data_IF_500905945504
#
_entry.id   IF_500905945504
#
_cell.length_a   1.000
_cell.length_b   1.000
_cell.length_c   1.000
_cell.angle_alpha   90.00
_cell.angle_beta   90.00
_cell.angle_gamma   90.00
#
_symmetry.space_group_name_H-M   'P 1'
#
loop_
_entity.id
_entity.type
_entity.pdbx_description
1 polymer ?
#
# COMPACT_ATOMS: atom_id res chain seq x y z
N UNK A 1 13.07 -5.82 -4.15
CA UNK A 1 13.91 -5.67 -4.86
C UNK A 1 15.02 -6.31 -4.61
N UNK A 2 15.68 -6.35 -3.97
CA UNK A 2 16.99 -7.00 -3.41
C UNK A 2 17.45 -8.39 -4.09
N UNK A 3 16.24 -9.37 -3.89
CA UNK A 3 16.36 -10.41 -4.60
C UNK A 3 16.66 -10.30 -5.99
N UNK A 4 15.52 -9.72 -6.62
CA UNK A 4 15.55 -9.34 -8.16
C UNK A 4 17.01 -8.66 -8.79
N UNK A 5 17.71 -7.87 -7.44
CA UNK A 5 19.25 -7.34 -7.78
C UNK A 5 20.10 -8.26 -7.78
N UNK A 6 19.92 -9.51 -7.08
CA UNK A 6 21.48 -10.06 -6.37
C UNK A 6 21.09 -11.62 -7.64
N UNK A 7 19.95 -11.99 -7.84
CA UNK A 7 19.91 -13.20 -8.66
C UNK A 7 20.06 -12.73 -10.25
N UNK A 8 20.17 -11.53 -10.57
CA UNK A 8 20.39 -10.97 -12.18
C UNK A 8 21.31 -10.19 -12.31
N UNK A 9 22.18 -9.70 -11.27
CA UNK A 9 23.26 -8.94 -11.25
C UNK A 9 23.10 -7.91 -11.86
N UNK A 10 21.48 -6.96 -11.80
CA UNK A 10 21.40 -6.10 -11.92
C UNK A 10 21.49 -4.45 -11.58
N UNK A 11 21.64 -3.44 -11.93
CA UNK A 11 21.65 -2.18 -10.82
C UNK A 11 20.84 -1.86 -10.11
N UNK A 12 21.36 -1.35 -9.18
CA UNK A 12 20.38 -0.63 -8.31
C UNK A 12 18.43 -0.26 -8.30
N UNK A 13 18.93 0.36 -9.26
CA UNK A 13 17.31 0.86 -9.72
C UNK A 13 16.95 0.15 -10.54
N UNK A 14 17.31 -1.05 -10.66
CA UNK A 14 16.50 -2.01 -11.77
C UNK A 14 15.97 -3.09 -10.71
N UNK A 15 16.34 -2.70 -9.33
CA UNK A 15 15.45 -3.79 -8.64
C UNK A 15 14.61 -3.07 -7.98
N UNK A 16 14.34 -2.12 -7.83
CA UNK A 16 12.77 -1.29 -7.97
C UNK A 16 11.85 -1.36 -9.00
N UNK A 17 11.98 -1.73 -10.22
CA UNK A 17 11.28 -1.96 -11.35
C UNK A 17 9.82 -2.58 -10.79
N UNK A 18 9.96 -4.09 -10.32
CA UNK A 18 9.08 -4.64 -9.71
C UNK A 18 7.75 -3.47 -9.44
N UNK A 19 8.59 -2.63 -8.16
CA UNK A 19 6.93 -1.71 -7.79
C UNK A 19 6.68 -0.48 -8.67
N UNK A 20 7.97 -0.15 -9.33
CA UNK A 20 7.54 0.88 -10.24
C UNK A 20 6.41 0.38 -11.64
N UNK A 21 6.57 -0.98 -12.05
CA UNK A 21 5.40 -1.85 -12.82
C UNK A 21 4.28 -2.01 -12.17
N UNK A 22 4.21 -1.74 -10.71
CA UNK A 22 3.08 -1.78 -10.25
C UNK A 22 2.57 -0.20 -10.36
N UNK A 23 3.01 0.47 -10.10
CA UNK A 23 2.64 2.11 -10.00
C UNK A 23 1.88 2.37 -11.13
N UNK A 24 2.54 1.89 -12.17
CA UNK A 24 2.38 2.58 -13.94
C UNK A 24 1.31 1.65 -14.38
N UNK A 25 0.83 0.03 -13.75
CA UNK A 25 -0.34 -0.53 -13.82
C UNK A 25 -1.71 0.38 -13.32
N UNK A 26 -0.87 0.98 -12.15
CA UNK A 26 -2.40 2.07 -11.62
C UNK A 26 -2.96 3.24 -12.50
N UNK A 27 -1.36 4.08 -12.97
CA UNK A 27 -1.65 5.47 -13.92
C UNK A 27 -2.42 4.86 -15.00
N UNK A 28 -2.03 3.05 -15.47
CA UNK A 28 -2.70 3.40 -16.68
C UNK A 28 -4.39 2.63 -16.88
N UNK A 29 -4.43 1.62 -15.47
CA UNK A 29 -5.90 1.10 -14.70
C UNK A 29 -6.64 1.66 -14.33
N UNK A 30 -6.21 3.01 -14.02
CA UNK A 30 -7.29 3.87 -13.14
C UNK A 30 -8.85 4.00 -13.84
N UNK A 31 -8.12 5.02 -14.76
CA UNK A 31 -9.85 5.44 -15.46
C UNK A 31 -10.39 4.22 -16.30
N UNK A 32 -10.10 3.15 -17.13
CA UNK A 32 -10.53 1.85 -17.06
C UNK A 32 -11.07 1.34 -16.17
N UNK A 33 -10.07 0.98 -14.87
CA UNK A 33 -11.20 0.48 -14.21
C UNK A 33 -12.20 1.31 -13.60
N UNK A 34 -12.67 2.52 -13.13
CA UNK A 34 -13.73 3.51 -12.67
C UNK A 34 -14.81 3.02 -13.57
N UNK A 35 -14.24 2.85 -15.24
CA UNK A 35 -15.39 2.94 -16.01
C UNK A 35 -16.11 1.11 -16.45
N UNK A 36 -14.96 0.40 -15.49
CA UNK A 36 -15.43 -1.02 -15.66
C UNK A 36 -16.67 -0.86 -14.74
N UNK A 37 -15.86 -0.41 -13.49
CA UNK A 37 -16.59 -0.30 -12.28
C UNK A 37 -18.28 0.05 -12.69
N UNK A 38 -18.34 1.49 -12.82
CA UNK A 38 -19.49 2.14 -13.35
C UNK A 38 -20.58 1.24 -14.32
N UNK A 39 -19.83 0.26 -15.14
CA UNK A 39 -20.85 -0.65 -16.60
C UNK A 39 -21.19 -1.74 -16.15
N UNK A 40 -20.06 -2.31 -15.43
CA UNK A 40 -20.02 -3.77 -14.80
C UNK A 40 -20.62 -4.18 -12.95
N UNK A 41 -20.59 -3.03 -12.15
CA UNK A 41 -20.87 -2.90 -11.20
C UNK A 41 -20.05 -3.62 -10.39
N UNK A 42 -19.63 -4.39 -9.13
CA UNK A 42 -18.75 -4.10 -7.84
C UNK A 42 -18.75 -5.79 -8.02
N UNK A 43 -19.44 -6.69 -8.11
CA UNK A 43 -19.06 -8.16 -8.53
C UNK A 43 -18.24 -8.43 -9.78
N UNK A 44 -18.64 -7.80 -10.90
CA UNK A 44 -18.10 -8.35 -11.96
C UNK A 44 -16.45 -7.43 -12.54
N UNK A 45 -16.53 -6.33 -11.39
CA UNK A 45 -15.15 -5.93 -11.33
C UNK A 45 -14.44 -6.66 -10.69
N UNK A 46 -14.91 -6.87 -9.60
CA UNK A 46 -14.38 -7.68 -8.43
C UNK A 46 -13.90 -9.06 -8.82
N UNK A 47 -14.13 -9.61 -9.20
CA UNK A 47 -14.30 -11.03 -10.10
C UNK A 47 -13.51 -10.72 -11.07
N UNK A 48 -13.01 -9.97 -11.93
CA UNK A 48 -11.96 -9.49 -12.96
C UNK A 48 -10.97 -9.31 -12.60
N UNK A 49 -10.87 -8.04 -11.91
CA UNK A 49 -9.40 -7.93 -10.67
C UNK A 49 -8.72 -9.15 -9.86
N UNK A 50 -9.56 -9.89 -9.19
CA UNK A 50 -9.37 -11.46 -8.26
C UNK A 50 -7.99 -12.32 -9.51
N UNK A 51 -9.15 -12.39 -10.73
CA UNK A 51 -8.32 -13.41 -11.77
C UNK A 51 -7.06 -12.44 -12.77
N UNK A 52 -7.34 -11.26 -12.85
CA UNK A 52 -5.89 -10.75 -13.29
C UNK A 52 -4.89 -10.84 -12.36
N UNK A 53 -5.12 -10.69 -11.11
CA UNK A 53 -4.13 -10.53 -9.98
C UNK A 53 -3.59 -12.17 -10.13
N UNK A 54 -4.35 -12.99 -9.65
CA UNK A 54 -4.23 -14.77 -10.22
C UNK A 54 -3.27 -14.88 -11.30
N UNK A 55 -3.20 -14.41 -12.49
CA UNK A 55 -2.55 -14.82 -13.45
C UNK A 55 -1.52 -13.56 -13.77
N UNK A 56 -1.66 -12.27 -12.38
CA UNK A 56 0.00 -11.76 -12.56
C UNK A 56 0.82 -12.75 -11.57
N UNK A 57 0.14 -12.83 -10.36
CA UNK A 57 1.06 -13.91 -9.45
C UNK A 57 1.87 -14.93 -10.53
N UNK A 58 0.85 -15.82 -11.27
CA UNK A 58 1.16 -16.43 -11.81
C UNK A 58 2.13 -16.92 -12.57
N UNK A 59 2.47 -15.60 -13.50
CA UNK A 59 3.23 -15.30 -14.48
C UNK A 59 4.47 -14.81 -13.51
N UNK A 60 4.83 -14.37 -12.48
CA UNK A 60 5.46 -14.26 -11.64
C UNK A 60 6.05 -15.19 -10.89
N UNK A 61 5.66 -16.30 -10.92
CA UNK A 61 5.36 -17.41 -10.11
C UNK A 61 6.89 -18.22 -11.36
N UNK A 62 6.16 -18.25 -12.75
CA UNK A 62 6.67 -18.99 -13.88
C UNK A 62 7.82 -18.39 -13.78
N UNK A 63 8.33 -17.12 -14.03
CA UNK A 63 9.19 -16.39 -13.99
C UNK A 63 10.19 -16.88 -13.06
N UNK A 64 10.17 -17.45 -11.82
CA UNK A 64 11.48 -18.19 -10.97
C UNK A 64 11.85 -19.42 -11.64
N UNK A 65 11.37 -20.20 -12.46
CA UNK A 65 11.64 -21.14 -12.53
C UNK A 65 12.37 -21.01 -14.06
N UNK A 66 12.41 -20.19 -14.55
CA UNK A 66 13.14 -19.55 -15.85
C UNK A 66 15.13 -19.17 -15.48
N UNK A 67 15.48 -20.05 -16.27
CA UNK A 67 17.27 -20.16 -15.72
C UNK A 67 17.94 -18.94 -16.61
N UNK A 68 17.33 -18.07 -17.15
CA UNK A 68 17.86 -16.87 -17.86
C UNK A 68 17.32 -15.68 -17.62
N UNK A 69 18.30 -14.39 -18.32
CA UNK A 69 18.30 -12.85 -17.81
C UNK A 69 16.47 -12.64 -18.59
N UNK A 70 15.65 -13.76 -19.63
CA UNK A 70 14.36 -13.49 -19.58
C UNK A 70 13.34 -13.57 -18.63
N UNK A 71 13.62 -14.31 -17.68
CA UNK A 71 12.95 -14.50 -16.24
C UNK A 71 12.62 -13.14 -15.65
N UNK A 72 13.69 -11.91 -15.80
CA UNK A 72 13.26 -10.58 -15.40
C UNK A 72 12.58 -9.35 -16.24
N UNK A 73 12.12 -9.95 -16.80
CA UNK A 73 11.38 -9.36 -17.93
C UNK A 73 10.41 -10.15 -17.94
N UNK A 74 9.93 -11.89 -17.77
CA UNK A 74 8.69 -12.26 -17.21
C UNK A 74 7.62 -11.45 -15.91
N UNK A 75 9.18 -11.53 -15.32
CA UNK A 75 8.82 -11.10 -13.52
C UNK A 75 8.34 -9.82 -13.60
N UNK A 76 8.85 -9.01 -14.14
CA UNK A 76 7.91 -7.18 -14.53
C UNK A 76 7.02 -7.42 -14.86
N UNK A 77 6.51 -8.43 -16.66
CA UNK A 77 5.64 -8.58 -16.88
C UNK A 77 4.07 -8.64 -15.97
N UNK A 78 4.57 -10.05 -14.72
CA UNK A 78 3.62 -10.39 -13.94
C UNK A 78 3.63 -9.25 -12.88
N UNK A 79 4.35 -8.49 -12.56
CA UNK A 79 4.47 -7.73 -11.38
C UNK A 79 3.33 -5.98 -12.04
N UNK A 80 3.29 -6.01 -13.81
CA UNK A 80 2.70 -4.95 -14.31
C UNK A 80 0.90 -5.58 -14.57
N UNK A 81 0.95 -6.89 -14.62
CA UNK A 81 -0.69 -7.01 -14.52
C UNK A 81 -1.12 -7.51 -13.17
N UNK A 82 -0.23 -7.94 -12.23
CA UNK A 82 -0.78 -8.05 -11.05
C UNK A 82 -1.25 -6.30 -10.16
N UNK A 83 -0.32 -5.55 -10.98
CA UNK A 83 -0.73 -4.12 -10.57
C UNK A 83 -1.88 -3.42 -11.17
N UNK A 84 -2.67 -3.67 -12.09
CA UNK A 84 -3.71 -4.30 -12.79
C UNK A 84 -5.00 -4.41 -11.46
N UNK A 85 -4.84 -5.53 -11.11
CA UNK A 85 -5.58 -6.02 -10.16
C UNK A 85 -5.79 -5.47 -8.99
N UNK A 86 -4.53 -4.81 -8.21
CA UNK A 86 -4.43 -3.77 -7.28
C UNK A 86 -5.33 -2.67 -7.24
N UNK A 87 -4.90 -2.22 -8.49
CA UNK A 87 -6.34 -0.77 -9.06
C UNK A 87 -7.26 -1.02 -9.03
N UNK A 88 -7.94 -2.18 -9.60
CA UNK A 88 -9.43 -3.07 -9.71
C UNK A 88 -9.42 -3.10 -8.61
N UNK A 89 -9.11 -3.46 -7.53
CA UNK A 89 -9.63 -4.07 -6.26
C UNK A 89 -9.80 -2.83 -5.19
N UNK A 90 -8.84 -2.13 -5.40
CA UNK A 90 -8.81 -0.71 -4.86
C UNK A 90 -10.16 0.23 -5.22
N UNK A 91 -10.33 0.43 -6.37
CA UNK A 91 -11.75 0.70 -7.04
C UNK A 91 -12.62 0.16 -6.59
N UNK A 92 -13.05 -1.02 -6.38
CA UNK A 92 -14.29 -1.76 -5.71
C UNK A 92 -14.54 -1.56 -4.42
N UNK A 93 -13.22 -1.98 -3.67
CA UNK A 93 -13.47 -1.77 -2.36
C UNK A 93 -14.00 -0.37 -1.48
N UNK A 94 -12.96 -0.06 -1.61
CA UNK A 94 -13.33 1.68 -0.96
C UNK A 94 -14.17 2.44 -1.38
N UNK A 95 -15.38 2.71 -2.84
CA UNK A 95 -16.00 3.40 -2.28
C UNK A 95 -17.49 2.14 -1.75
N UNK A 96 -17.44 1.17 -2.04
CA UNK A 96 -18.48 0.65 -1.67
C UNK A 96 -18.00 0.47 -0.17
N UNK A 97 -16.74 0.29 0.98
CA UNK A 97 -17.59 0.36 2.51
C UNK A 97 -17.69 1.62 2.59
N UNK A 98 -17.32 3.13 1.73
CA UNK A 98 -17.81 3.83 2.06
C UNK A 98 -19.33 4.42 1.83
N UNK A 99 -20.27 3.27 0.72
CA UNK A 99 -21.32 2.99 0.45
C UNK A 99 -22.37 2.66 1.43
N UNK A 100 -21.59 1.35 2.11
CA UNK A 100 -22.16 0.30 2.85
C UNK A 100 -21.99 1.32 4.51
N UNK A 101 -21.04 2.06 4.74
CA UNK A 101 -21.71 3.24 6.28
C UNK A 101 -21.98 3.87 5.72
N UNK A 102 -22.95 4.17 4.50
CA UNK A 102 -23.82 5.57 4.21
C UNK A 102 -22.77 6.89 4.21
N UNK A 103 -21.54 6.56 3.72
CA UNK A 103 -20.92 8.01 3.67
C UNK A 103 -20.78 8.58 5.22
N UNK A 104 -20.07 10.03 5.21
CA UNK A 104 -19.44 10.79 6.67
C UNK A 104 -18.55 9.59 7.24
N UNK A 105 -18.81 9.87 8.29
CA UNK A 105 -18.05 9.57 9.44
C UNK A 105 -17.72 7.55 9.55
N UNK A 106 -19.28 7.59 9.21
CA UNK A 106 -19.18 5.58 9.51
C UNK A 106 -18.75 5.30 7.79
N UNK A 107 -18.94 5.97 6.40
CA UNK A 107 -17.70 5.70 5.48
C UNK A 107 -16.80 5.30 5.38
N UNK A 108 -16.18 6.78 6.12
CA UNK A 108 -14.74 6.61 6.97
C UNK A 108 -14.59 5.73 7.46
N UNK A 109 -14.86 5.71 8.67
CA UNK A 109 -15.07 4.26 9.89
C UNK A 109 -14.63 3.20 8.85
N UNK A 110 -15.24 2.29 7.89
CA UNK A 110 -15.65 1.74 7.14
C UNK A 110 -14.48 1.36 6.19
N UNK A 111 -13.86 2.43 5.57
CA UNK A 111 -12.57 2.72 4.98
C UNK A 111 -11.15 2.28 6.03
N UNK A 112 -11.27 3.10 7.07
CA UNK A 112 -10.55 2.54 7.81
C UNK A 112 -9.70 0.99 8.56
N UNK A 113 -11.09 0.31 8.77
CA UNK A 113 -11.24 -1.07 8.81
C UNK A 113 -10.70 -1.99 7.52
N UNK A 114 -11.13 -1.71 5.92
CA UNK A 114 -10.39 -2.15 5.45
C UNK A 114 -9.04 -1.84 5.28
N UNK A 115 -8.86 -0.62 5.48
CA UNK A 115 -7.08 -0.24 5.39
C UNK A 115 -6.10 -0.94 6.62
N UNK A 116 -6.96 -1.50 7.67
CA UNK A 116 -6.58 -1.88 8.72
C UNK A 116 -6.08 -3.55 7.94
N UNK A 117 -6.79 -3.99 7.12
CA UNK A 117 -7.01 -5.18 6.55
C UNK A 117 -5.42 -5.04 6.05
N UNK A 118 -5.93 -4.16 5.09
CA UNK A 118 -4.23 -4.73 4.39
C UNK A 118 -3.61 -4.04 4.89
N UNK A 119 -3.39 -3.28 5.65
CA UNK A 119 -1.52 -2.91 7.26
C UNK A 119 -1.62 -4.36 7.05
N UNK A 120 -2.15 -5.13 7.99
CA UNK A 120 -2.16 -6.29 8.65
C UNK A 120 -1.84 -7.16 7.38
N UNK A 121 -2.26 -7.50 6.49
CA UNK A 121 -1.62 -8.32 5.50
C UNK A 121 0.12 -7.76 4.94
N UNK A 122 -0.37 -6.61 4.66
CA UNK A 122 1.52 -5.85 5.04
C UNK A 122 2.34 -6.74 5.58
N UNK A 123 2.25 -6.53 7.05
CA UNK A 123 3.14 -6.85 7.80
C UNK A 123 3.05 -8.18 7.97
N UNK A 124 2.01 -8.71 7.50
CA UNK A 124 2.03 -10.35 7.64
C UNK A 124 3.14 -11.26 6.39
N UNK A 125 3.08 -10.40 5.86
CA UNK A 125 3.73 -10.38 4.14
C UNK A 125 5.19 -10.22 4.61
N UNK A 126 5.52 -9.18 5.38
CA UNK A 126 6.95 -8.99 5.61
C UNK A 126 7.56 -9.65 7.09
N UNK A 127 6.52 -10.08 7.39
CA UNK A 127 7.05 -11.60 8.30
C UNK A 127 7.47 -12.98 7.86
N UNK A 128 6.50 -13.47 6.97
CA UNK A 128 6.59 -14.60 6.23
C UNK A 128 7.43 -14.44 5.30
N UNK A 129 8.23 -13.32 4.81
CA UNK A 129 9.27 -13.40 3.58
C UNK A 129 10.50 -13.74 4.84
N UNK A 130 10.43 -13.01 6.25
CA UNK A 130 11.84 -13.20 6.78
C UNK A 130 11.65 -14.61 7.20
N UNK A 131 10.61 -15.20 7.46
CA UNK A 131 10.72 -16.83 7.96
C UNK A 131 11.16 -17.84 6.02
N UNK A 132 10.32 -17.45 5.33
CA UNK A 132 10.79 -17.93 4.13
C UNK A 132 12.40 -18.17 3.45
N UNK A 133 12.85 -16.45 3.65
CA UNK A 133 14.10 -15.73 3.14
C UNK A 133 14.87 -15.41 3.90
N UNK A 134 15.76 -16.18 5.08
CA UNK A 134 15.92 -15.76 5.70
C UNK A 134 17.74 -15.05 5.62
N UNK A 135 17.75 -15.09 4.77
CA UNK A 135 19.16 -14.38 4.11
C UNK A 135 19.01 -13.80 2.90
N UNK A 136 19.14 -12.45 2.72
CA UNK A 136 18.33 -12.13 1.36
C UNK A 136 20.01 -11.98 0.10
N UNK A 137 20.98 -12.13 0.55
CA UNK A 137 21.97 -12.17 0.20
C UNK A 137 22.11 -12.97 -0.87
N UNK A 138 21.75 -13.90 -0.95
CA UNK A 138 22.06 -14.99 -1.66
C UNK A 138 20.30 -15.94 -2.20
N UNK A 139 18.98 -14.71 -2.18
CA UNK A 139 18.11 -15.01 -2.00
C UNK A 139 17.65 -14.94 -3.79
N UNK A 140 17.25 -16.11 -3.98
CA UNK A 140 16.55 -16.57 -5.05
C UNK A 140 15.08 -16.62 -5.55
N UNK A 141 14.07 -16.25 -6.34
CA UNK A 141 13.02 -16.34 -6.52
C UNK A 141 12.10 -16.72 -6.49
N UNK A 142 12.69 -18.70 -6.45
CA UNK A 142 12.49 -19.98 -5.73
C UNK A 142 12.29 -20.21 -4.35
N UNK A 143 13.17 -19.25 -4.12
CA UNK A 143 12.84 -19.04 -2.16
C UNK A 143 11.37 -18.39 -1.66
N UNK A 144 10.55 -17.48 -2.43
CA UNK A 144 9.98 -17.03 -2.44
C UNK A 144 8.54 -17.47 -2.96
N UNK A 145 8.41 -18.82 -3.60
CA UNK A 145 7.64 -19.31 -3.75
C UNK A 145 6.58 -20.11 -2.98
N UNK A 146 6.72 -20.43 -1.80
CA UNK A 146 5.79 -20.74 -0.85
C UNK A 146 4.78 -19.32 -0.58
N UNK A 147 5.00 -18.27 -0.43
CA UNK A 147 4.63 -16.52 -0.55
C UNK A 147 3.72 -16.51 -1.87
N UNK A 148 3.83 -16.80 -2.73
CA UNK A 148 3.64 -16.83 -4.10
C UNK A 148 2.31 -17.55 -4.04
N UNK A 149 2.75 -18.92 -3.83
CA UNK A 149 1.63 -20.05 -3.63
C UNK A 149 0.52 -19.83 -2.44
N UNK A 150 1.06 -18.83 -1.73
CA UNK A 150 -0.23 -18.54 -0.47
C UNK A 150 -1.07 -17.59 -1.13
N UNK A 151 -0.34 -16.76 -1.69
CA UNK A 151 -1.39 -15.34 -3.01
C UNK A 151 -1.69 -15.92 -4.03
N UNK A 152 -1.77 -17.22 -4.74
CA UNK A 152 -2.41 -17.81 -5.11
C UNK A 152 -3.31 -18.39 -4.58
N UNK A 153 -3.28 -18.97 -3.88
CA UNK A 153 -4.22 -19.61 -3.15
C UNK A 153 -5.61 -18.39 -2.60
N UNK A 154 -5.03 -17.08 -2.25
CA UNK A 154 -6.01 -16.36 -1.65
C UNK A 154 -6.84 -15.79 -2.51
N UNK A 155 -6.21 -15.54 -3.55
CA UNK A 155 -6.86 -15.01 -4.95
C UNK A 155 -7.87 -16.47 -5.44
N UNK A 156 -7.96 -17.48 -5.57
CA UNK A 156 -8.70 -18.68 -5.93
C UNK A 156 -9.98 -18.58 -4.93
N UNK A 157 -9.47 -18.26 -3.52
CA UNK A 157 -10.59 -17.97 -2.16
C UNK A 157 -11.46 -16.88 -2.34
N UNK A 158 -10.76 -15.94 -2.77
CA UNK A 158 -11.44 -14.52 -2.79
C UNK A 158 -12.47 -14.70 -4.33
N UNK A 159 -11.87 -15.41 -5.49
CA UNK A 159 -12.67 -15.50 -6.46
C UNK A 159 -14.07 -16.58 -6.14
N UNK A 160 -13.85 -17.39 -5.23
CA UNK A 160 -14.81 -18.57 -4.89
C UNK A 160 -15.92 -17.84 -4.19
N UNK A 161 -15.52 -17.08 -2.81
CA UNK A 161 -16.08 -16.23 -1.95
C UNK A 161 -17.34 -15.14 -2.89
N UNK A 162 -16.52 -14.10 -3.72
CA UNK A 162 -17.00 -13.35 -4.14
C UNK A 162 -17.99 -13.65 -5.37
N UNK A 163 -18.03 -15.05 -5.72
CA UNK A 163 -18.46 -15.62 -7.07
C UNK A 163 -20.32 -16.17 -5.79
N UNK A 164 -20.07 -16.93 -4.65
CA UNK A 164 -20.88 -17.61 -4.19
C UNK A 164 -21.48 -16.13 -3.68
N UNK A 165 -20.92 -15.00 -3.32
CA UNK A 165 -21.48 -13.63 -2.27
C UNK A 165 -22.75 -12.88 -3.21
N UNK A 166 -23.89 -12.57 -2.81
CA UNK A 166 -24.69 -11.59 -3.41
C UNK A 166 -24.39 -10.37 -2.97
N UNK A 167 -23.58 -9.44 -3.80
CA UNK A 167 -22.75 -8.40 -3.36
C UNK A 167 -24.18 -7.09 -4.37
N UNK A 168 -24.76 -6.24 -3.64
CA UNK A 168 -25.78 -5.48 -3.90
C UNK A 168 -24.92 -4.90 -4.56
N UNK A 169 -25.69 -4.55 -5.46
CA UNK A 169 -25.63 -3.84 -7.31
C UNK A 169 -26.68 -2.65 -7.02
N UNK A 170 -26.49 -1.42 -7.29
CA UNK A 170 -27.42 -0.55 -7.52
C UNK A 170 -27.75 -0.15 -9.05
N UNK A 171 -29.43 -0.85 -8.63
CA UNK A 171 -30.48 -0.35 -9.94
C UNK A 171 -30.36 0.69 -10.77
N UNK A 172 -30.29 1.60 -10.19
CA UNK A 172 -30.14 3.16 -10.63
C UNK A 172 -29.14 2.76 -11.98
N UNK A 173 -27.83 2.27 -11.78
CA UNK A 173 -26.44 2.22 -12.34
C UNK A 173 -26.76 2.00 -13.60
N UNK A 174 -28.00 0.76 -14.03
CA UNK A 174 -28.47 0.33 -15.39
C UNK A 174 -29.32 1.08 -15.86
N UNK A 175 -29.64 2.26 -15.45
CA UNK A 175 -30.59 3.39 -16.52
C UNK A 175 -30.42 4.33 -16.58
N UNK A 176 -28.35 4.77 -16.57
CA UNK A 176 -27.87 6.08 -16.30
C UNK A 176 -27.00 6.17 -17.56
N UNK A 177 -26.96 5.01 -17.91
CA UNK A 177 -25.89 4.76 -19.31
C UNK A 177 -25.68 5.84 -20.41
N UNK A 178 -27.57 6.10 -20.70
CA UNK A 178 -27.91 6.71 -21.46
C UNK A 178 -27.87 8.23 -21.82
N UNK A 179 -27.65 8.72 -20.72
CA UNK A 179 -27.50 10.18 -20.58
C UNK A 179 -25.72 10.41 -21.01
N UNK A 180 -25.51 10.97 -21.45
CA UNK A 180 -24.18 11.43 -21.72
C UNK A 180 -23.92 12.75 -20.71
N UNK A 181 -23.69 12.35 -19.65
CA UNK A 181 -23.51 13.56 -18.12
C UNK A 181 -22.44 14.40 -19.25
N UNK A 182 -23.03 15.82 -19.12
CA UNK A 182 -22.29 16.92 -19.50
C UNK A 182 -20.81 17.24 -18.62
N UNK A 183 -20.78 16.78 -17.22
CA UNK A 183 -20.08 16.99 -16.27
C UNK A 183 -19.58 15.69 -15.78
N UNK A 184 -18.00 15.65 -15.55
CA UNK A 184 -17.72 14.34 -15.09
C UNK A 184 -17.41 15.10 -13.52
N UNK A 185 -16.61 14.14 -12.48
CA UNK A 185 -15.79 13.96 -11.48
C UNK A 185 -14.83 15.39 -11.17
N UNK A 186 -14.05 15.51 -12.44
CA UNK A 186 -13.40 16.59 -12.54
C UNK A 186 -13.90 18.25 -12.55
N UNK A 187 -15.50 18.17 -12.70
CA UNK A 187 -15.94 19.55 -12.71
C UNK A 187 -16.32 19.75 -11.12
N UNK A 188 -15.87 18.96 -9.70
CA UNK A 188 -16.33 19.01 -8.70
C UNK A 188 -14.53 19.43 -8.21
N UNK A 189 -14.75 20.96 -7.62
CA UNK A 189 -13.20 21.21 -7.21
C UNK A 189 -12.63 20.03 -6.13
N UNK A 190 -13.04 19.89 -5.34
CA UNK A 190 -13.23 19.11 -4.07
C UNK A 190 -12.27 18.04 -3.99
N UNK A 191 -13.03 16.93 -5.52
CA UNK A 191 -12.50 16.13 -5.96
C UNK A 191 -11.41 16.23 -7.00
N UNK A 192 -11.11 17.12 -7.64
CA UNK A 192 -9.51 17.24 -7.65
C UNK A 192 -8.69 17.95 -7.12
N UNK A 193 -9.01 18.47 -6.03
CA UNK A 193 -7.86 18.63 -4.59
C UNK A 193 -7.21 17.44 -3.80
N UNK A 194 -8.82 16.82 -3.49
CA UNK A 194 -8.41 15.42 -3.70
C UNK A 194 -7.94 14.46 -3.92
N UNK A 195 -7.89 14.30 -5.45
CA UNK A 195 -6.68 13.27 -6.17
C UNK A 195 -5.40 14.18 -6.05
N UNK A 196 -5.05 15.36 -6.13
CA UNK A 196 -3.83 15.90 -5.76
C UNK A 196 -3.16 15.87 -4.58
N UNK A 197 -4.55 15.53 -3.58
CA UNK A 197 -3.61 15.02 -2.32
C UNK A 197 -3.53 13.47 -1.75
N UNK A 198 -4.26 12.68 -2.61
CA UNK A 198 -3.82 11.21 -2.63
C UNK A 198 -2.22 11.31 -3.44
N UNK A 199 -2.15 11.78 -4.61
CA UNK A 199 -0.86 11.89 -5.03
C UNK A 199 0.29 12.28 -4.25
N UNK A 200 0.23 13.77 -3.71
CA UNK A 200 1.28 13.88 -2.52
C UNK A 200 1.28 12.80 -1.46
N UNK A 201 0.28 12.04 -0.85
CA UNK A 201 0.00 11.11 0.35
C UNK A 201 0.88 10.28 0.10
N UNK A 202 0.55 9.53 -0.87
CA UNK A 202 1.54 8.25 -1.30
C UNK A 202 2.84 8.50 -1.85
N UNK A 203 3.30 9.43 -2.33
CA UNK A 203 4.58 9.57 -2.03
C UNK A 203 5.02 9.69 -0.67
N UNK A 204 4.62 10.87 0.17
CA UNK A 204 5.22 10.45 1.53
C UNK A 204 5.23 9.19 2.18
N UNK A 205 3.77 8.50 1.69
CA UNK A 205 3.61 7.33 2.53
C UNK A 205 5.08 6.35 2.23
N UNK A 206 5.09 6.22 0.85
CA UNK A 206 6.07 5.26 0.79
C UNK A 206 7.86 6.19 0.89
N UNK A 207 7.68 7.65 0.22
CA UNK A 207 8.71 8.06 0.42
C UNK A 207 9.59 8.01 2.03
N UNK A 208 8.81 7.96 3.25
CA UNK A 208 9.21 8.15 4.61
C UNK A 208 10.38 7.16 4.14
N UNK A 209 10.01 5.80 4.55
CA UNK A 209 10.50 4.79 4.71
C UNK A 209 11.36 4.04 3.64
N UNK A 210 11.05 4.50 2.78
CA UNK A 210 12.06 3.72 1.52
C UNK A 210 13.73 5.06 1.81
N UNK A 211 13.41 6.54 2.36
CA UNK A 211 14.45 7.41 2.59
C UNK A 211 14.89 6.49 4.25
N UNK A 212 14.25 7.06 4.66
CA UNK A 212 14.98 6.04 6.35
C UNK A 212 15.79 4.73 6.18
N UNK A 213 15.13 3.81 5.36
CA UNK A 213 15.88 2.85 5.10
C UNK A 213 17.18 3.20 4.49
N UNK A 214 17.19 3.91 3.34
CA UNK A 214 18.27 4.02 2.60
C UNK A 214 19.49 4.74 3.23
N UNK A 215 18.78 5.99 4.14
CA UNK A 215 19.81 6.43 5.13
C UNK A 215 20.20 5.89 6.40
N UNK A 216 19.94 5.03 7.26
CA UNK A 216 20.20 4.15 7.79
C UNK A 216 21.01 2.73 7.38
N UNK A 217 21.27 2.20 6.30
CA UNK A 217 21.89 1.57 5.60
C UNK A 217 23.40 2.55 5.14
N UNK A 218 23.11 3.87 4.79
CA UNK A 218 24.30 4.24 3.94
C UNK A 218 25.53 4.01 5.25
N UNK A 219 26.83 3.49 4.33
CA UNK A 219 27.98 3.17 5.06
C UNK A 219 29.09 4.68 5.20
N UNK A 220 28.70 5.09 4.64
CA UNK A 220 29.37 6.41 4.33
C UNK A 220 28.85 7.36 5.65
N UNK A 221 27.84 7.44 5.81
CA UNK A 221 27.46 7.97 6.59
C UNK A 221 27.37 7.56 8.53
N UNK A 222 27.29 6.25 8.66
CA UNK A 222 27.31 4.99 9.63
C UNK A 222 26.59 5.83 10.56
N UNK A 223 25.72 6.23 10.35
CA UNK A 223 24.77 7.12 11.57
C UNK A 223 24.11 5.99 12.51
N UNK A 224 24.06 5.03 12.48
CA UNK A 224 23.74 3.71 13.31
C UNK A 224 25.12 3.56 14.06
N UNK A 225 26.01 4.09 14.30
CA UNK A 225 27.49 3.40 14.37
C UNK A 225 27.98 2.35 14.86
N UNK A 226 27.44 1.42 13.63
CA UNK A 226 27.88 -0.37 13.50
C UNK A 226 28.50 -0.27 12.80
N UNK A 227 29.76 -2.00 13.29
CA UNK A 227 30.31 -2.40 11.97
C UNK A 227 30.13 -3.17 11.24
N UNK A 228 29.69 -2.91 9.72
CA UNK A 228 29.08 -4.33 9.16
C UNK A 228 28.10 -3.87 8.35
N UNK A 229 27.95 -4.17 6.76
CA UNK A 229 26.91 -3.45 6.15
C UNK A 229 25.47 -4.40 6.38
N UNK A 230 25.97 -5.97 7.06
CA UNK A 230 24.63 -6.83 7.25
C UNK A 230 23.86 -6.31 8.58
N UNK A 231 24.89 -5.51 9.50
CA UNK A 231 24.18 -5.38 10.49
C UNK A 231 23.19 -4.28 10.49
N UNK A 232 24.11 -2.73 9.85
CA UNK A 232 23.17 -1.43 9.54
C UNK A 232 21.61 -1.85 8.75
N UNK A 233 21.72 -3.27 7.45
CA UNK A 233 21.16 -3.82 6.71
C UNK A 233 19.56 -4.25 8.01
N UNK A 234 20.04 -5.05 9.01
CA UNK A 234 19.10 -6.06 9.31
C UNK A 234 18.52 -4.50 10.46
N UNK A 235 19.29 -3.79 11.61
CA UNK A 235 18.21 -2.73 11.77
C UNK A 235 17.94 -1.93 11.34
N UNK A 236 18.14 -1.39 10.07
CA UNK A 236 17.51 -0.80 9.01
C UNK A 236 15.65 -1.72 8.89
N UNK A 237 16.09 -2.68 8.22
CA UNK A 237 15.09 -3.44 7.98
C UNK A 237 14.06 -3.17 9.20
N UNK A 238 14.28 -4.04 10.19
CA UNK A 238 12.94 -3.72 11.61
C UNK A 238 12.97 -2.16 11.99
N UNK A 239 13.49 -1.40 11.71
CA UNK A 239 12.85 0.20 12.04
C UNK A 239 12.00 0.65 10.47
N UNK A 240 12.10 0.09 9.44
CA UNK A 240 11.30 0.16 8.51
C UNK A 240 10.19 -0.50 8.77
N UNK A 241 10.30 -1.66 9.10
CA UNK A 241 8.85 -3.15 9.34
C UNK A 241 8.04 -1.71 10.82
N UNK A 242 8.76 -1.27 11.45
CA UNK A 242 8.33 -0.68 13.10
C UNK A 242 7.47 0.19 11.92
N UNK A 243 7.63 1.27 11.59
CA UNK A 243 6.98 2.47 10.33
C UNK A 243 5.55 1.78 9.73
N UNK A 244 5.72 0.25 9.49
CA UNK A 244 4.39 0.08 8.80
C UNK A 244 3.32 -1.05 9.86
N UNK A 245 4.51 -1.27 11.38
CA UNK A 245 3.57 -1.97 12.13
C UNK A 245 3.12 -0.88 12.96
N UNK A 246 2.93 0.50 13.15
CA UNK A 246 2.71 1.62 13.32
C UNK A 246 1.46 2.29 12.85
N UNK A 247 1.36 1.74 11.37
CA UNK A 247 1.05 2.38 10.24
C UNK A 247 -0.72 1.39 10.59
N UNK A 248 -0.34 0.05 10.74
CA UNK A 248 -1.44 -0.92 11.31
C UNK A 248 -2.20 -0.28 12.43
N UNK A 249 -1.07 -0.09 13.46
CA UNK A 249 -2.04 0.87 14.74
C UNK A 249 -2.84 1.94 14.18
N UNK A 250 -2.18 2.74 14.17
CA UNK A 250 -2.71 3.83 13.43
C UNK A 250 -4.10 3.93 12.77
N UNK A 251 -4.40 2.83 11.84
CA UNK A 251 -5.74 2.60 11.14
C UNK A 251 -6.49 2.01 12.33
N UNK A 252 -6.57 1.13 12.92
CA UNK A 252 -7.26 0.36 13.82
C UNK A 252 -7.61 1.52 14.75
N UNK A 253 -6.65 2.72 15.21
CA UNK A 253 -7.04 3.46 16.24
C UNK A 253 -8.04 4.08 15.46
N UNK A 254 -7.89 4.81 13.82
CA UNK A 254 -8.70 5.46 13.26
C UNK A 254 -10.07 4.83 13.10
N UNK A 255 -10.11 3.73 12.85
CA UNK A 255 -11.31 2.99 12.38
C UNK A 255 -12.32 2.91 14.28
N UNK A 256 -11.59 2.74 15.55
CA UNK A 256 -12.61 2.84 16.30
C UNK A 256 -12.72 3.94 16.49
N UNK A 257 -12.29 5.20 16.33
CA UNK A 257 -12.57 6.66 16.25
C UNK A 257 -12.94 7.17 15.25
N UNK A 258 -13.40 6.78 13.94
CA UNK A 258 -13.83 7.45 12.32
C UNK A 258 -15.30 7.32 13.09
N UNK A 259 -16.19 7.06 13.74
CA UNK A 259 -17.39 6.86 13.74
C UNK A 259 -17.81 8.40 14.90
N UNK A 260 -16.74 8.74 15.43
CA UNK A 260 -16.93 9.92 16.62
C UNK A 260 -16.44 10.84 15.93
N UNK A 261 -15.59 11.04 15.33
CA UNK A 261 -14.47 11.88 14.72
C UNK A 261 -14.59 12.31 13.15
N UNK A 262 -14.86 13.31 12.63
CA UNK A 262 -14.62 14.01 11.52
C UNK A 262 -13.61 13.68 10.60
N UNK A 263 -13.65 12.87 9.45
CA UNK A 263 -11.92 12.81 8.59
C UNK A 263 -11.18 14.04 8.56
N UNK A 264 -12.19 14.95 8.30
CA UNK A 264 -11.56 16.50 8.15
C UNK A 264 -10.50 16.29 9.48
N UNK A 265 -10.92 16.52 10.67
CA UNK A 265 -10.59 16.58 12.14
C UNK A 265 -8.94 15.67 11.80
N UNK A 266 -9.84 14.70 12.02
CA UNK A 266 -8.52 13.40 11.56
C UNK A 266 -7.47 13.58 11.02
N UNK A 267 -7.70 14.06 9.79
CA UNK A 267 -6.58 14.29 8.24
C UNK A 267 -5.70 15.68 9.23
N UNK A 268 -6.74 17.02 9.73
CA UNK A 268 -5.79 17.93 9.86
C UNK A 268 -5.00 17.78 11.61
N UNK A 269 -5.18 16.84 12.00
CA UNK A 269 -4.72 16.26 13.21
C UNK A 269 -3.19 15.50 12.92
N UNK A 270 -3.63 14.46 11.84
CA UNK A 270 -2.51 13.67 11.59
C UNK A 270 -1.35 14.45 10.32
N UNK A 271 -1.88 14.95 9.87
CA UNK A 271 -1.01 15.99 8.73
C UNK A 271 0.17 16.99 10.05
N UNK A 272 -0.65 17.58 10.81
CA UNK A 272 0.16 18.48 11.81
C UNK A 272 0.70 17.94 12.19
N UNK A 273 0.87 16.79 13.02
CA UNK A 273 1.54 16.35 14.12
C UNK A 273 3.16 15.46 13.05
N UNK A 274 2.29 14.87 11.72
CA UNK A 274 3.39 14.16 11.01
C UNK A 274 4.35 15.14 10.42
N UNK A 275 3.75 16.55 10.12
CA UNK A 275 4.88 17.62 9.73
C UNK A 275 5.47 17.90 10.80
N UNK A 276 5.50 18.37 12.35
CA UNK A 276 5.96 18.75 13.29
C UNK A 276 6.82 17.22 13.19
N UNK A 277 6.42 16.19 13.13
CA UNK A 277 7.52 15.14 13.26
C UNK A 277 8.49 15.20 11.87
N UNK A 278 9.07 15.46 10.85
CA UNK A 278 9.28 15.64 10.10
C UNK A 278 10.33 16.66 10.10
N UNK A 279 9.73 17.84 10.76
CA UNK A 279 10.55 19.42 10.61
C UNK A 279 11.75 19.12 11.66
N UNK A 280 11.19 18.50 13.03
CA UNK A 280 12.16 18.08 13.77
C UNK A 280 12.75 17.11 13.61
N UNK A 281 12.73 16.38 12.84
CA UNK A 281 13.62 15.10 12.37
C UNK A 281 14.68 15.62 11.17
N UNK A 282 14.32 16.91 10.44
CA UNK A 282 15.25 17.61 9.69
C UNK A 282 16.09 17.99 10.47
N UNK A 283 15.89 18.80 11.65
CA UNK A 283 16.55 19.77 12.41
C UNK A 283 17.70 19.77 13.57
N UNK A 284 17.39 18.02 14.54
CA UNK A 284 17.50 17.76 15.21
C UNK A 284 19.19 17.02 14.96
N UNK A 285 20.06 17.18 15.97
CA UNK A 285 21.33 16.35 15.83
C UNK A 285 20.87 14.82 15.65
N UNK A 286 21.58 14.54 14.39
CA UNK A 286 21.33 12.89 14.24
C UNK A 286 22.56 12.19 15.41
N UNK A 287 23.15 12.64 15.79
CA UNK A 287 24.02 12.43 17.05
C UNK A 287 23.48 11.89 18.20
N UNK A 288 22.15 12.38 18.48
CA UNK A 288 21.28 11.89 19.76
C UNK A 288 20.59 10.30 19.18
N UNK A 289 21.42 9.46 20.17
CA UNK A 289 20.50 8.22 19.84
C UNK A 289 19.74 8.26 21.07
N UNK A 290 18.52 7.15 20.67
CA UNK A 290 17.29 6.81 21.34
C UNK A 290 16.76 5.49 21.37
N UNK A 291 16.40 4.46 22.54
CA UNK A 291 15.96 2.94 22.03
C UNK A 291 14.21 3.33 21.69
N UNK A 292 14.32 2.59 20.48
CA UNK A 292 13.68 2.81 19.86
C UNK A 292 12.61 1.45 19.66
N UNK A 293 11.25 1.13 20.38
CA UNK A 293 11.09 -0.68 20.51
C UNK A 293 10.57 -0.62 18.77
N UNK A 294 11.38 -2.07 18.50
CA UNK A 294 11.18 -2.41 16.96
C UNK A 294 10.48 -3.16 16.79
N UNK A 295 9.66 -3.91 15.74
CA UNK A 295 9.39 -5.34 15.39
C UNK A 295 10.33 -5.99 15.00
N UNK A 296 10.74 -7.17 15.55
CA UNK A 296 12.30 -7.90 14.79
C UNK A 296 12.01 -8.85 14.25
N UNK A 297 10.21 -9.21 13.94
CA UNK A 297 9.97 -10.70 13.00
C UNK A 297 9.65 -11.54 13.65
N UNK A 298 10.53 -12.52 13.87
CA UNK A 298 10.21 -13.97 14.42
C UNK A 298 10.72 -13.92 16.07
N UNK A 299 11.87 -12.95 15.83
CA UNK A 299 12.04 -12.72 17.33
C UNK A 299 11.30 -11.75 18.31
N UNK A 300 10.29 -11.53 18.02
CA UNK A 300 9.00 -10.53 18.44
C UNK A 300 9.62 -8.88 18.52
N UNK A 301 9.31 -8.36 19.86
CA UNK A 301 9.72 -7.08 19.93
C UNK A 301 10.96 -6.80 20.86
N UNK A 302 11.69 -5.89 20.07
CA UNK A 302 13.44 -5.29 20.95
C UNK A 302 13.17 -3.81 20.86
N UNK A 303 14.66 -3.40 21.08
CA UNK A 303 15.20 -2.48 21.23
C UNK A 303 15.92 -2.37 20.19
N UNK A 304 16.13 -1.11 19.20
CA UNK A 304 17.37 -0.88 18.39
C UNK A 304 17.61 0.41 18.74
N UNK A 305 19.36 0.80 19.13
CA UNK A 305 19.42 2.15 19.16
C UNK A 305 19.44 3.04 18.04
N UNK A 306 19.09 3.86 17.64
CA UNK A 306 18.57 4.64 16.46
C UNK A 306 18.59 6.28 16.73
N UNK A 307 19.36 6.51 15.68
CA UNK A 307 18.88 8.22 15.93
C UNK A 307 17.82 9.00 15.89
N UNK A 308 17.42 10.20 17.15
CA UNK A 308 16.21 10.93 17.55
C UNK A 308 15.46 10.88 15.85
N UNK A 309 16.26 11.45 14.70
CA UNK A 309 15.66 11.62 13.54
C UNK A 309 15.00 10.31 12.96
N UNK A 310 15.86 9.41 12.79
CA UNK A 310 14.72 7.96 12.74
C UNK A 310 13.44 7.59 13.48
N UNK A 311 13.70 7.40 14.79
CA UNK A 311 12.24 7.57 15.43
C UNK A 311 11.55 8.13 15.65
N UNK A 312 11.68 9.45 15.02
CA UNK A 312 10.42 10.71 14.54
C UNK A 312 9.85 10.05 13.52
N UNK A 313 10.63 9.59 12.43
CA UNK A 313 9.75 9.15 11.01
C UNK A 313 9.31 7.92 11.16
N UNK A 314 10.03 6.85 11.58
CA UNK A 314 8.89 5.93 12.41
C UNK A 314 7.38 6.22 12.68
N UNK A 315 7.77 7.10 13.76
CA UNK A 315 6.09 7.86 14.36
C UNK A 315 5.25 8.67 13.25
N UNK A 316 5.44 8.78 12.05
CA UNK A 316 5.23 9.62 10.99
C UNK A 316 3.95 8.27 10.39
N UNK A 317 4.10 6.64 10.88
CA UNK A 317 3.68 5.95 10.37
C UNK A 317 2.31 5.81 10.87
N UNK A 318 1.74 6.51 12.42
CA UNK A 318 0.83 6.33 13.12
C UNK A 318 0.12 7.72 12.53
N UNK A 319 1.04 8.82 12.15
CA UNK A 319 0.24 9.93 11.19
C UNK A 319 -0.25 9.61 9.56
N UNK A 320 0.56 8.98 9.04
CA UNK A 320 0.43 8.49 7.95
C UNK A 320 -0.85 7.10 7.55
N UNK A 321 -1.43 6.90 8.55
CA UNK A 321 -2.24 5.86 8.77
C UNK A 321 -3.38 5.94 8.06
N UNK A 322 -3.98 7.24 8.77
CA UNK A 322 -5.74 7.61 8.55
C UNK A 322 -5.45 8.36 7.23
N UNK A 323 -4.29 8.94 6.68
CA UNK A 323 -4.65 10.23 6.29
C UNK A 323 -5.15 9.62 4.51
N UNK A 324 -4.80 8.76 3.97
CA UNK A 324 -5.52 7.95 2.79
C UNK A 324 -7.03 7.58 2.85
N UNK A 325 -7.82 6.95 3.74
CA UNK A 325 -9.18 7.01 3.94
C UNK A 325 -9.91 7.96 4.37
N UNK A 326 -8.90 9.34 4.98
CA UNK A 326 -9.64 9.94 5.13
C UNK A 326 -9.83 11.21 4.22
N UNK A 327 -8.47 11.19 3.33
CA UNK A 327 -8.97 12.27 1.94
C UNK A 327 -9.56 11.30 0.99
N UNK A 328 -9.74 10.38 0.61
CA UNK A 328 -10.77 9.62 -0.22
C UNK A 328 -12.11 9.86 0.02
N UNK A 329 -12.78 9.75 1.13
CA UNK A 329 -13.85 9.81 1.86
C UNK A 329 -14.12 11.19 1.50
N UNK A 330 -13.31 12.26 1.43
CA UNK A 330 -13.36 13.49 1.85
C UNK A 330 -13.27 14.25 0.02
N UNK A 331 -12.62 13.50 -0.65
CA UNK A 331 -12.62 13.61 -2.06
C UNK A 331 -14.11 12.95 -3.09
N UNK A 332 -14.72 12.26 -2.11
CA UNK A 332 -16.00 11.69 -3.12
C UNK A 332 -17.17 12.12 -2.06
N UNK A 333 -16.95 12.60 -1.40
CA UNK A 333 -17.98 13.42 -0.51
C UNK A 333 -19.15 14.23 -1.47
N UNK A 334 -20.20 14.05 -1.21
CA UNK A 334 -21.27 14.52 -1.87
C UNK A 334 -21.22 14.06 -4.09
N UNK A 335 -20.59 13.30 -4.16
CA UNK A 335 -20.13 13.22 -5.52
C UNK A 335 -21.53 12.20 -5.97
N UNK A 336 -22.02 11.89 -5.45
CA UNK A 336 -23.46 10.55 -5.90
C UNK A 336 -23.41 9.77 -7.09
N UNK A 337 -23.69 9.57 -7.97
CA UNK A 337 -23.30 9.23 -9.09
C UNK A 337 -22.13 9.08 -9.93
N UNK A 338 -21.13 10.20 -9.30
CA UNK A 338 -20.07 10.18 -9.99
C UNK A 338 -18.68 9.29 -9.31
N UNK A 339 -19.25 9.28 -7.83
CA UNK A 339 -18.61 8.02 -7.01
C UNK A 339 -17.86 7.12 -7.76
N UNK A 340 -18.40 5.85 -8.46
CA UNK A 340 -17.51 4.89 -8.93
C UNK A 340 -16.83 5.64 -9.99
N UNK A 341 -17.00 6.30 -10.68
CA UNK A 341 -15.84 6.73 -11.68
C UNK A 341 -14.91 7.57 -11.06
N UNK A 342 -15.52 8.34 -9.80
CA UNK A 342 -13.92 9.67 -9.38
C UNK A 342 -13.52 8.70 -8.65
N UNK A 343 -13.50 7.25 -8.36
CA UNK A 343 -12.83 6.17 -7.06
C UNK A 343 -11.63 5.77 -8.42
N UNK A 344 -11.69 5.97 -10.18
CA UNK A 344 -10.80 5.72 -10.56
C UNK A 344 -9.80 6.49 -11.28
#
# INVERSE_FOLDING_TARGET
>A
GDILKNQFDVANWMGTLGVLMNFIAYAVMGIPAGNMLQKYGYKKTALAAVTVGFVGVGIQTISGTIDSNAAFGVYLLGAFIAGFSMCMLNIVVNPMLNKLGGGGNKGNQLIQVGGSFNSLMGTACIFLTGVFVPSIVDAKISQVFPLMFIALGIFALAFLVISLTDIPENPAQKIETKEKSQYGPMSFRHFVLGAVAIFIYVGVEVGIPNVLQKWLQNPELNVLNVTGVGAAEAIAGTVTATYWLLMLVGRLAGAALGAKVSAKAMLTVASGVGFIFVVLAIFLNPSTVVGLPVFKGTEGFGIAQVPVNAALLVLCGLCTSVMWGGIFNLAVEGLGKYTERASG
#
